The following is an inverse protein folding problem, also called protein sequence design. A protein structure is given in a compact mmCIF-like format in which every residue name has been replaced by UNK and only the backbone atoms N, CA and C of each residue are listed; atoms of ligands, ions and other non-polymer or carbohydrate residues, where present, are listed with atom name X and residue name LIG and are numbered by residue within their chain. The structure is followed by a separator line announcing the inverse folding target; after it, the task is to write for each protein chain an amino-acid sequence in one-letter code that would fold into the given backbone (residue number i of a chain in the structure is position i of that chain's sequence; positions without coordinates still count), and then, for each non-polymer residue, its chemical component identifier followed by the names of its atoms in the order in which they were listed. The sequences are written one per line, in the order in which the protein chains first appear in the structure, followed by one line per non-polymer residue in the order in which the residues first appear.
data_IF_811629512261
#
_entry.id   IF_811629512261
#
_cell.length_a   1.000
_cell.length_b   1.000
_cell.length_c   1.000
_cell.angle_alpha   90.00
_cell.angle_beta   90.00
_cell.angle_gamma   90.00
#
_symmetry.space_group_name_H-M   'P 1'
#
loop_
_entity.id
_entity.type
_entity.pdbx_description
1 polymer ?
#
# COMPACT_ATOMS: atom_id res chain seq x y z
N UNK A 1 20.22 9.77 -17.77
CA UNK A 1 18.97 10.45 -16.60
C UNK A 1 18.46 8.45 -16.07
N UNK A 2 18.58 8.27 -15.18
CA UNK A 2 18.02 7.24 -14.33
C UNK A 2 16.25 7.76 -14.49
N UNK A 3 15.10 7.06 -14.93
CA UNK A 3 13.62 7.31 -14.86
C UNK A 3 13.05 6.04 -13.93
N UNK A 4 12.43 6.52 -13.35
CA UNK A 4 11.42 5.56 -12.58
C UNK A 4 10.37 5.89 -12.51
N UNK A 5 9.53 4.66 -12.69
CA UNK A 5 8.09 4.44 -12.84
C UNK A 5 7.23 3.71 -11.58
N UNK A 6 6.57 4.35 -10.67
CA UNK A 6 6.17 3.58 -9.92
C UNK A 6 4.43 3.75 -10.15
N UNK A 7 4.05 2.45 -9.95
CA UNK A 7 2.41 2.19 -10.42
C UNK A 7 2.38 2.20 -8.87
N UNK A 8 1.18 2.77 -8.39
CA UNK A 8 0.15 2.05 -7.15
C UNK A 8 -1.05 1.47 -6.85
N UNK A 9 -1.20 0.52 -6.68
CA UNK A 9 -2.69 -0.01 -6.90
C UNK A 9 -3.21 0.14 -5.32
N UNK A 10 -4.54 0.09 -5.21
CA UNK A 10 -5.12 0.23 -3.44
C UNK A 10 -6.62 1.03 -4.01
N UNK A 11 -7.39 0.96 -2.92
CA UNK A 11 -8.53 1.44 -2.52
C UNK A 11 -8.43 3.03 -2.27
N UNK A 12 -9.34 3.48 -1.52
CA UNK A 12 -9.59 5.03 -1.39
C UNK A 12 -8.57 5.86 -0.28
N UNK A 13 -7.24 5.14 0.04
CA UNK A 13 -6.38 5.26 1.25
C UNK A 13 -5.28 5.65 0.11
N UNK A 14 -5.16 5.59 -0.80
CA UNK A 14 -4.47 6.31 -1.52
C UNK A 14 -5.15 7.40 -2.41
N UNK A 15 -6.24 8.07 -2.21
CA UNK A 15 -6.50 9.13 -2.61
C UNK A 15 -6.92 10.18 -1.62
N UNK A 16 -6.40 9.76 -0.66
CA UNK A 16 -6.30 10.84 0.51
C UNK A 16 -7.61 11.08 1.16
N UNK A 17 -8.84 10.45 1.10
CA UNK A 17 -10.32 10.10 1.60
C UNK A 17 -9.84 10.41 2.81
N UNK A 18 -10.52 11.47 3.60
CA UNK A 18 -10.46 11.80 4.91
C UNK A 18 -8.88 12.64 5.50
N UNK A 19 -8.62 12.98 4.39
CA UNK A 19 -7.26 13.65 4.72
C UNK A 19 -7.49 15.17 4.43
N UNK A 20 -7.97 16.23 5.36
CA UNK A 20 -7.94 17.80 4.94
C UNK A 20 -7.11 18.24 4.51
N UNK A 21 -5.83 17.79 4.22
CA UNK A 21 -4.95 18.19 3.38
C UNK A 21 -4.85 17.25 1.86
N UNK A 22 -5.65 16.50 1.60
CA UNK A 22 -5.58 15.77 0.45
C UNK A 22 -4.47 14.76 0.08
N UNK A 23 -3.88 14.91 0.72
CA UNK A 23 -2.54 14.43 0.26
C UNK A 23 -1.81 12.60 0.38
N UNK A 24 -2.94 12.57 1.68
CA UNK A 24 -2.98 10.66 2.15
C UNK A 24 -1.46 10.47 2.27
N UNK A 25 -1.38 9.29 2.76
CA UNK A 25 -0.12 8.95 2.73
C UNK A 25 1.10 8.72 1.25
N UNK A 26 0.82 8.75 0.40
CA UNK A 26 1.41 8.61 -0.95
C UNK A 26 2.29 10.32 -1.35
N UNK A 27 1.19 11.43 -1.13
CA UNK A 27 1.76 12.41 -1.02
C UNK A 27 2.97 13.26 0.23
N UNK A 28 2.63 12.23 1.14
CA UNK A 28 3.68 12.72 2.06
C UNK A 28 5.21 11.90 2.29
N UNK A 29 4.73 10.73 1.07
CA UNK A 29 5.86 9.86 0.83
C UNK A 29 6.38 10.56 -0.33
N UNK A 30 5.87 10.88 -1.31
CA UNK A 30 6.39 12.14 -2.26
C UNK A 30 7.01 13.07 -1.98
N UNK A 31 6.47 13.76 -1.38
CA UNK A 31 7.02 14.91 -0.74
C UNK A 31 8.77 14.86 0.53
N UNK A 32 9.25 13.57 0.63
CA UNK A 32 9.97 13.28 0.76
C UNK A 32 11.30 12.57 -0.26
N UNK A 33 10.73 12.68 -1.47
CA UNK A 33 12.03 12.15 -2.54
C UNK A 33 13.09 13.27 -2.56
N UNK A 34 14.36 12.49 -2.31
CA UNK A 34 15.39 13.50 -2.92
C UNK A 34 15.41 14.22 -3.74
N UNK A 35 16.16 15.58 -4.10
CA UNK A 35 15.79 16.57 -5.19
C UNK A 35 16.93 15.87 -6.30
N UNK A 36 16.27 16.13 -7.24
CA UNK A 36 16.72 15.97 -8.79
C UNK A 36 16.73 14.48 -9.18
N UNK A 37 15.80 13.15 -8.77
CA UNK A 37 15.30 12.13 -8.85
C UNK A 37 13.78 12.55 -9.96
N UNK A 38 14.46 11.36 -11.11
CA UNK A 38 13.18 11.41 -12.01
C UNK A 38 12.42 10.24 -12.00
N UNK A 39 11.57 10.92 -11.11
CA UNK A 39 10.40 9.70 -10.80
C UNK A 39 9.07 10.10 -10.99
N UNK A 40 7.92 9.27 -11.84
CA UNK A 40 7.02 9.57 -11.65
C UNK A 40 6.15 8.54 -11.05
N UNK A 41 5.14 8.80 -10.20
CA UNK A 41 4.36 8.45 -9.63
C UNK A 41 2.62 7.98 -10.11
N UNK A 42 1.90 6.95 -10.35
CA UNK A 42 0.87 6.43 -10.54
C UNK A 42 -0.18 5.92 -9.81
N UNK A 43 -0.24 6.63 -8.99
CA UNK A 43 -1.89 6.04 -7.89
C UNK A 43 -2.85 5.57 -8.85
N UNK A 44 -3.40 4.72 -8.58
CA UNK A 44 -4.51 3.77 -9.37
C UNK A 44 -5.78 3.81 -8.65
N UNK A 45 -5.90 4.20 -7.73
CA UNK A 45 -7.33 3.61 -6.62
C UNK A 45 -8.32 2.78 -7.01
N UNK A 46 -9.16 2.42 -6.52
CA UNK A 46 -10.59 1.86 -6.71
C UNK A 46 -11.14 1.54 -5.51
N UNK A 47 -12.22 2.25 -4.86
CA UNK A 47 -13.11 2.60 -3.58
C UNK A 47 -13.28 1.15 -3.50
N UNK A 48 -13.40 0.85 -2.45
CA UNK A 48 -13.87 -0.62 -1.19
C UNK A 48 -13.10 -1.70 -2.30
N UNK A 49 -11.66 -1.72 -3.00
CA UNK A 49 -11.34 -2.45 -3.98
C UNK A 49 -10.96 -4.17 -2.98
N UNK A 50 -11.00 -5.15 -2.92
CA UNK A 50 -10.63 -6.76 -2.36
C UNK A 50 -9.28 -6.81 -3.57
N UNK A 51 -8.77 -7.85 -3.04
CA UNK A 51 -7.71 -8.86 -3.44
C UNK A 51 -8.10 -9.53 -4.85
N UNK A 52 -9.25 -9.89 -5.38
CA UNK A 52 -10.30 -10.41 -6.75
C UNK A 52 -9.67 -9.07 -7.78
N UNK A 53 -10.60 -8.18 -7.11
CA UNK A 53 -10.67 -7.00 -8.18
C UNK A 53 -9.45 -6.14 -8.77
N UNK A 54 -8.20 -6.51 -7.45
CA UNK A 54 -6.98 -6.06 -7.64
C UNK A 54 -6.14 -7.10 -8.53
N UNK A 55 -6.30 -8.24 -8.56
CA UNK A 55 -6.09 -9.27 -9.39
C UNK A 55 -6.59 -9.25 -11.10
N UNK A 56 -7.84 -8.77 -11.18
CA UNK A 56 -8.06 -8.66 -12.65
C UNK A 56 -7.83 -7.30 -13.05
N UNK A 57 -7.57 -6.32 -12.46
CA UNK A 57 -7.23 -5.01 -13.16
C UNK A 57 -5.41 -4.87 -13.13
N UNK A 58 -4.52 -5.05 -12.46
CA UNK A 58 -3.42 -4.95 -11.95
C UNK A 58 -2.57 -4.58 -13.19
N UNK A 59 -2.53 -6.12 -14.01
CA UNK A 59 -1.99 -6.24 -15.11
C UNK A 59 -2.38 -5.12 -16.36
N UNK A 60 -3.72 -4.91 -16.60
CA UNK A 60 -3.89 -4.37 -18.10
C UNK A 60 -3.76 -2.55 -17.46
N UNK A 61 -3.73 -2.19 -16.29
CA UNK A 61 -3.51 -0.70 -15.59
C UNK A 61 -2.02 -0.21 -15.51
N UNK A 62 -1.39 -1.48 -14.89
CA UNK A 62 -0.26 -0.84 -14.43
C UNK A 62 1.04 -0.75 -15.91
N UNK A 63 0.73 -2.14 -16.87
CA UNK A 63 1.34 -2.05 -18.00
C UNK A 63 1.26 -0.75 -19.02
N UNK A 64 0.15 0.16 -19.15
CA UNK A 64 0.05 1.06 -19.97
C UNK A 64 1.26 2.45 -19.10
N UNK A 65 1.10 2.40 -18.18
CA UNK A 65 2.48 3.10 -17.41
C UNK A 65 3.65 3.10 -17.27
N UNK A 66 4.01 1.89 -17.68
CA UNK A 66 5.33 1.41 -17.65
C UNK A 66 5.96 1.43 -18.87
N UNK A 67 7.41 1.99 -18.93
CA UNK A 67 8.51 2.39 -20.22
C UNK A 67 9.25 1.41 -20.15
N UNK A 68 9.74 0.97 -21.41
CA UNK A 68 10.92 -0.04 -21.78
C UNK A 68 12.39 0.93 -21.17
N UNK A 69 12.13 2.15 -21.47
CA UNK A 69 13.31 3.34 -21.13
C UNK A 69 13.32 3.33 -19.25
N UNK A 70 12.84 3.09 -18.76
CA UNK A 70 12.42 3.51 -16.98
C UNK A 70 12.49 2.27 -16.46
N UNK A 71 13.33 2.06 -15.31
CA UNK A 71 13.13 0.98 -14.11
C UNK A 71 11.13 1.24 -13.86
N UNK A 72 10.39 0.10 -13.79
CA UNK A 72 9.38 0.01 -13.55
C UNK A 72 9.29 -0.43 -12.38
N UNK A 73 8.24 -0.52 -11.25
CA UNK A 73 7.87 -0.55 -10.04
C UNK A 73 6.49 -0.57 -9.41
N UNK A 74 5.94 -1.66 -8.44
CA UNK A 74 4.57 -1.35 -8.38
C UNK A 74 4.63 -1.90 -7.01
N UNK A 75 3.49 -1.26 -6.31
CA UNK A 75 3.60 -0.79 -4.82
C UNK A 75 1.87 -1.58 -5.16
N UNK A 76 1.48 -2.27 -4.34
CA UNK A 76 0.18 -3.14 -4.37
C UNK A 76 -0.10 -2.69 -2.63
N UNK A 77 -1.39 -1.96 -2.34
CA UNK A 77 -1.58 -1.30 -0.54
C UNK A 77 -2.99 -2.36 -0.63
N UNK A 78 -2.97 -3.02 -0.08
CA UNK A 78 -3.97 -3.95 0.41
C UNK A 78 -5.16 -3.29 1.63
N UNK A 79 -5.80 -3.94 1.12
CA UNK A 79 -7.47 -3.15 2.20
C UNK A 79 -7.77 -4.31 2.43
N UNK A 80 -8.68 -3.97 3.33
CA UNK A 80 -9.34 -5.18 4.27
C UNK A 80 -10.58 -5.73 3.58
N UNK A 81 -11.18 -5.04 2.49
CA UNK A 81 -12.15 -5.26 1.80
C UNK A 81 -12.71 -6.79 1.23
N UNK A 82 -11.79 -7.66 1.76
CA UNK A 82 -11.64 -8.97 0.98
C UNK A 82 -12.95 -9.74 2.35
N UNK A 83 -12.67 -8.94 3.85
CA UNK A 83 -13.44 -9.34 4.59
C UNK A 83 -15.11 -8.86 4.41
N UNK A 84 -15.42 -7.67 3.66
CA UNK A 84 -16.90 -7.48 3.47
C UNK A 84 -17.46 -8.19 1.82
N UNK A 85 -16.43 -8.49 1.73
CA UNK A 85 -17.02 -9.11 0.01
C UNK A 85 -17.04 -10.89 0.43
N UNK A 86 -16.56 -11.49 1.92
CA UNK A 86 -16.62 -12.61 2.07
C UNK A 86 -16.05 -13.37 1.27
N UNK A 87 -14.53 -12.95 1.45
CA UNK A 87 -14.10 -13.57 0.53
C UNK A 87 -12.89 -14.55 1.77
N UNK A 88 -12.60 -15.61 1.11
CA UNK A 88 -12.16 -16.73 2.26
C UNK A 88 -10.12 -15.87 2.59
N UNK A 89 -9.85 -15.96 3.61
CA UNK A 89 -8.38 -15.48 3.93
C UNK A 89 -7.44 -16.70 2.96
N UNK A 90 -7.96 -18.11 2.59
CA UNK A 90 -7.04 -18.83 1.74
C UNK A 90 -7.37 -18.38 0.06
N UNK A 91 -8.29 -17.68 -0.43
CA UNK A 91 -8.41 -17.01 -1.67
C UNK A 91 -8.15 -15.72 -1.59
N UNK A 92 -8.03 -15.17 -0.74
CA UNK A 92 -7.13 -13.46 -0.60
C UNK A 92 -5.51 -13.97 -0.69
N UNK A 93 -5.33 -15.05 0.03
CA UNK A 93 -3.78 -15.49 -0.19
C UNK A 93 -3.54 -15.51 -1.45
N UNK A 94 -4.40 -16.44 -2.45
CA UNK A 94 -3.73 -16.89 -3.33
C UNK A 94 -4.36 -16.00 -4.52
N UNK A 95 -5.04 -14.81 -4.52
CA UNK A 95 -5.30 -13.86 -5.42
C UNK A 95 -3.80 -12.92 -5.63
N UNK A 96 -3.33 -12.33 -4.45
CA UNK A 96 -2.47 -11.66 -3.60
C UNK A 96 -0.95 -12.30 -4.23
N UNK A 97 -0.82 -13.62 -4.00
CA UNK A 97 0.45 -14.70 -4.13
C UNK A 97 0.31 -14.55 -6.15
N UNK A 98 -0.79 -15.16 -6.48
CA UNK A 98 -0.49 -14.80 -7.97
C UNK A 98 -0.54 -13.61 -8.71
N UNK A 99 -0.80 -12.22 -7.73
CA UNK A 99 -0.52 -11.13 -8.88
C UNK A 99 1.13 -10.51 -8.09
N UNK A 100 2.00 -10.74 -7.24
CA UNK A 100 2.68 -11.05 -7.36
C UNK A 100 4.01 -11.77 -8.31
N UNK A 101 3.49 -12.81 -7.99
CA UNK A 101 4.15 -14.26 -9.16
C UNK A 101 3.90 -13.27 -10.66
N UNK A 102 2.97 -13.05 -11.20
CA UNK A 102 2.45 -12.71 -12.45
C UNK A 102 3.60 -11.43 -12.40
N UNK A 103 3.67 -10.37 -11.80
CA UNK A 103 4.46 -9.33 -11.64
C UNK A 103 5.90 -9.27 -11.52
N UNK A 104 6.65 -10.79 -10.53
CA UNK A 104 7.53 -11.06 -11.01
C UNK A 104 7.80 -11.37 -12.16
N UNK A 105 7.12 -11.87 -13.25
CA UNK A 105 7.28 -12.76 -14.59
C UNK A 105 7.55 -11.50 -15.42
N UNK A 106 7.14 -10.41 -15.01
CA UNK A 106 7.09 -9.14 -16.05
C UNK A 106 8.21 -8.30 -15.72
N UNK A 107 9.07 -8.66 -14.88
CA UNK A 107 10.43 -8.33 -13.89
C UNK A 107 9.88 -7.19 -13.29
N UNK A 108 8.62 -6.82 -12.69
CA UNK A 108 8.64 -5.91 -12.14
C UNK A 108 8.78 -5.40 -10.63
N UNK A 109 9.94 -4.74 -10.28
CA UNK A 109 9.68 -4.77 -8.57
C UNK A 109 8.70 -4.53 -7.79
N UNK A 110 8.58 -5.63 -6.73
CA UNK A 110 7.12 -5.35 -6.06
C UNK A 110 7.22 -4.56 -4.45
N UNK A 111 6.20 -3.93 -4.20
CA UNK A 111 6.17 -3.71 -2.84
C UNK A 111 4.89 -3.55 -2.28
N UNK A 112 4.52 -4.19 -1.14
CA UNK A 112 3.68 -3.92 -0.56
C UNK A 112 3.08 -3.44 1.08
N UNK A 113 1.72 -2.92 0.92
CA UNK A 113 1.34 -2.17 2.32
C UNK A 113 0.46 -2.85 2.65
N UNK A 114 0.76 -3.30 3.85
CA UNK A 114 -0.65 -4.25 4.39
C UNK A 114 -1.76 -3.09 5.11
N UNK A 115 -2.92 -4.35 4.92
CA UNK A 115 -4.64 -3.45 5.69
C UNK A 115 -4.18 -2.67 7.12
N UNK A 116 -5.14 -2.00 7.49
CA UNK A 116 -5.16 -0.70 8.74
C UNK A 116 -6.41 -1.14 9.30
N UNK A 117 -6.21 -1.23 10.55
CA UNK A 117 -7.46 -1.16 11.87
C UNK A 117 -8.24 -0.60 11.47
N UNK A 118 -9.94 -0.99 11.62
CA UNK A 118 -11.23 0.35 11.70
C UNK A 118 -11.51 0.76 13.11
N UNK A 119 -10.88 -0.20 14.05
CA UNK A 119 -11.43 0.63 15.50
C UNK A 119 -12.16 -0.26 15.71
N UNK A 120 -12.78 -1.19 15.25
CA UNK A 120 -13.49 -2.07 15.38
C UNK A 120 -13.16 -3.50 16.15
N UNK A 121 -13.38 -3.85 17.45
CA UNK A 121 -11.96 -5.25 18.12
C UNK A 121 -12.68 -6.47 17.40
N UNK A 122 -14.32 -6.65 16.66
CA UNK A 122 -14.60 -7.95 15.96
C UNK A 122 -14.22 -7.87 14.77
N UNK A 123 -14.50 -7.02 13.57
CA UNK A 123 -13.81 -6.68 12.75
C UNK A 123 -11.77 -6.87 12.51
N UNK A 124 -11.44 -5.99 13.44
CA UNK A 124 -10.09 -6.22 13.35
C UNK A 124 -9.49 -7.29 13.94
N UNK A 125 -10.15 -8.62 14.38
CA UNK A 125 -9.96 -9.44 15.09
C UNK A 125 -9.44 -10.68 13.02
N UNK A 126 -10.63 -9.76 12.55
CA UNK A 126 -10.73 -10.37 11.02
C UNK A 126 -9.32 -9.89 10.35
N UNK A 127 -9.14 -8.61 10.19
CA UNK A 127 -8.02 -7.90 9.95
C UNK A 127 -6.79 -8.55 10.33
N UNK A 128 -6.65 -8.95 11.13
CA UNK A 128 -5.42 -9.42 12.09
C UNK A 128 -5.24 -11.03 11.19
N UNK A 129 -6.37 -11.83 11.38
CA UNK A 129 -6.08 -12.89 10.02
C UNK A 129 -5.50 -12.41 8.87
N UNK A 130 -6.28 -11.85 8.41
CA UNK A 130 -6.03 -11.55 7.08
C UNK A 130 -4.80 -10.53 7.13
N UNK A 131 -4.30 -9.77 7.40
CA UNK A 131 -2.45 -9.27 7.42
C UNK A 131 -1.56 -10.71 7.81
N UNK A 132 -2.02 -11.57 8.72
CA UNK A 132 -1.21 -12.48 8.96
C UNK A 132 -0.75 -12.86 7.43
N UNK A 133 -1.64 -13.44 7.04
CA UNK A 133 -1.85 -14.22 5.96
C UNK A 133 -1.39 -13.41 4.28
N UNK A 134 -1.76 -12.50 4.68
CA UNK A 134 -0.69 -11.24 3.79
C UNK A 134 0.75 -11.23 3.60
N UNK A 135 1.20 -11.19 5.06
CA UNK A 135 2.68 -11.22 5.20
C UNK A 135 3.19 -12.71 5.18
N UNK A 136 2.89 -13.85 5.46
CA UNK A 136 3.01 -15.38 5.15
C UNK A 136 3.83 -14.87 3.69
N UNK A 137 2.52 -14.74 2.46
CA UNK A 137 2.33 -14.50 1.27
C UNK A 137 3.37 -13.93 0.69
N UNK A 138 3.60 -12.74 0.94
CA UNK A 138 5.07 -11.61 0.39
C UNK A 138 6.26 -12.09 1.20
N UNK A 139 6.43 -12.82 2.74
CA UNK A 139 7.77 -13.00 2.85
C UNK A 139 8.48 -14.00 2.36
N UNK A 140 7.41 -15.12 2.02
CA UNK A 140 7.99 -16.58 0.84
C UNK A 140 8.46 -15.93 0.04
N UNK A 141 8.55 -14.63 -0.94
CA UNK A 141 8.86 -14.23 -1.97
C UNK A 141 10.11 -12.84 -1.78
N UNK A 142 10.20 -13.11 -0.64
CA UNK A 142 11.51 -11.88 -0.01
C UNK A 142 11.04 -10.61 -0.80
N UNK A 143 9.87 -10.48 -0.59
CA UNK A 143 9.23 -8.52 -1.25
C UNK A 143 9.04 -8.22 0.55
N UNK A 144 9.24 -6.40 0.03
CA UNK A 144 9.28 -5.97 1.44
C UNK A 144 7.42 -5.75 1.68
N UNK A 145 6.87 -5.83 3.00
CA UNK A 145 6.03 -5.79 3.53
C UNK A 145 5.63 -4.72 4.66
N UNK A 146 4.90 -3.90 4.44
CA UNK A 146 4.62 -2.87 5.13
C UNK A 146 3.65 -3.03 6.66
N UNK A 147 3.95 -3.45 7.58
CA UNK A 147 3.06 -4.18 8.65
C UNK A 147 2.32 -2.94 9.01
N UNK A 148 0.82 -2.49 8.22
CA UNK A 148 0.03 -1.02 8.79
C UNK A 148 -1.05 -1.74 10.17
N UNK A 149 -1.45 -2.64 10.40
CA UNK A 149 -1.96 -3.67 11.21
C UNK A 149 -1.53 -3.40 12.43
N UNK A 150 -0.06 -4.30 12.83
CA UNK A 150 -0.13 -4.14 14.51
C UNK A 150 0.23 -2.88 15.03
N UNK A 151 1.48 -1.95 13.93
CA UNK A 151 1.53 -0.78 14.94
C UNK A 151 0.49 0.07 15.01
N UNK A 152 -0.73 0.29 14.48
CA UNK A 152 -1.65 1.03 14.22
C UNK A 152 -2.80 0.70 14.88
N UNK A 153 -3.17 -0.40 15.59
CA UNK A 153 -4.59 -1.45 16.24
C UNK A 153 -4.42 -1.27 17.33
N UNK A 154 -3.26 -0.47 18.72
CA UNK A 154 -3.35 0.12 19.24
C UNK A 154 -3.07 2.02 19.75
N UNK A 155 -3.11 2.12 18.47
CA UNK A 155 -2.44 3.76 18.39
C UNK A 155 -3.45 4.42 18.27
N UNK A 156 -3.06 5.33 19.58
CA UNK A 156 -4.36 6.76 19.85
C UNK A 156 -4.84 7.29 18.63
N UNK A 157 -3.72 8.01 18.50
CA UNK A 157 -4.10 8.93 17.12
C UNK A 157 -4.57 8.68 15.87
N UNK A 158 -3.98 7.16 15.73
CA UNK A 158 -4.94 6.17 14.68
C UNK A 158 -6.74 6.07 14.67
N UNK A 159 -6.66 5.54 16.33
CA UNK A 159 -7.65 5.32 16.61
C UNK A 159 -8.66 6.23 16.75
N UNK A 160 -8.72 7.56 17.32
CA UNK A 160 -9.14 8.19 17.78
C UNK A 160 -10.22 9.09 16.31
N UNK A 161 -9.13 9.12 15.23
CA UNK A 161 -9.42 9.30 13.46
C UNK A 161 -10.24 8.35 13.22
N UNK A 162 -9.67 7.44 13.10
CA UNK A 162 -11.16 6.38 12.27
C UNK A 162 -12.43 5.75 13.10
N UNK A 163 -12.41 5.96 14.30
CA UNK A 163 -13.47 5.98 14.74
C UNK A 163 -14.88 6.78 14.69
N UNK A 164 -13.86 8.33 14.74
CA UNK A 164 -15.16 9.40 14.64
C UNK A 164 -15.54 9.65 13.25
N UNK A 165 -14.77 8.98 12.13
CA UNK A 165 -15.01 9.51 10.86
C UNK A 165 -15.84 8.26 10.44
N UNK A 166 -16.97 8.98 10.02
CA UNK A 166 -18.18 8.12 9.29
C UNK A 166 -18.17 6.68 8.49
N UNK A 167 -17.37 6.39 7.64
CA UNK A 167 -16.66 5.71 6.81
C UNK A 167 -15.43 4.87 7.72
N UNK A 168 -14.92 5.20 8.42
CA UNK A 168 -13.86 4.45 9.71
C UNK A 168 -12.51 5.34 8.56
N UNK A 169 -12.44 6.38 7.84
CA UNK A 169 -10.88 6.67 7.29
C UNK A 169 -10.30 7.68 7.92
N UNK A 170 -8.56 7.32 7.91
CA UNK A 170 -8.07 8.36 8.54
C UNK A 170 -7.93 10.22 8.63
N UNK A 171 -7.24 10.78 9.54
CA UNK A 171 -7.21 12.19 8.68
C UNK A 171 -5.62 12.01 8.68
N UNK A 172 -5.34 13.51 9.16
CA UNK A 172 -4.01 13.75 8.80
C UNK A 172 -2.81 13.24 9.60
N UNK A 173 -3.22 12.80 10.66
CA UNK A 173 -2.23 12.02 11.98
C UNK A 173 -2.08 10.45 10.87
N UNK A 174 -3.48 9.31 11.17
CA UNK A 174 -3.57 8.10 10.34
C UNK A 174 -2.64 8.46 9.37
N UNK A 175 -2.91 9.23 8.00
CA UNK A 175 -1.79 9.05 6.82
C UNK A 175 -0.29 9.19 7.49
N UNK A 176 -0.07 10.47 8.18
CA UNK A 176 1.31 10.52 8.68
C UNK A 176 2.02 9.28 8.89
N UNK A 177 0.61 8.79 9.60
CA UNK A 177 1.70 7.18 10.70
C UNK A 177 1.88 6.08 9.35
N UNK A 178 0.91 5.84 8.28
CA UNK A 178 1.28 4.92 7.28
C UNK A 178 2.59 5.43 6.38
N UNK A 179 2.53 6.75 6.17
CA UNK A 179 3.60 7.48 5.65
C UNK A 179 4.81 7.09 6.00
N UNK A 180 4.73 7.15 7.77
CA UNK A 180 6.04 7.39 8.37
C UNK A 180 6.23 5.70 8.06
N UNK A 181 5.59 4.53 8.48
CA UNK A 181 5.71 3.07 8.36
C UNK A 181 6.47 2.72 6.76
N UNK A 182 5.50 3.29 6.13
CA UNK A 182 6.07 3.69 4.79
C UNK A 182 7.47 3.65 4.52
N UNK A 183 7.99 4.80 4.59
CA UNK A 183 9.64 5.66 4.49
C UNK A 183 10.46 4.48 5.37
N UNK A 184 9.89 4.23 6.39
CA UNK A 184 11.05 3.44 7.76
C UNK A 184 11.38 1.79 7.38
N UNK A 185 10.21 1.46 6.24
CA UNK A 185 10.70 0.10 5.68
C UNK A 185 11.34 -0.29 4.26
N UNK A 186 12.36 0.61 4.42
CA UNK A 186 13.21 0.60 3.39
C UNK A 186 12.69 1.36 1.62
N UNK A 187 11.64 2.15 1.79
CA UNK A 187 11.37 2.93 0.64
C UNK A 187 11.99 3.15 -0.15
N UNK A 188 13.16 4.33 -0.13
CA UNK A 188 13.60 4.59 -1.08
C UNK A 188 15.08 3.61 -1.21
N UNK A 189 15.60 2.64 0.21
CA UNK A 189 16.40 1.46 -0.77
C UNK A 189 15.73 0.72 -1.43
N UNK A 190 14.51 0.50 -1.55
CA UNK A 190 13.68 -0.06 -2.60
C UNK A 190 13.48 0.55 -4.22
N UNK A 191 13.60 1.87 -4.02
CA UNK A 191 14.09 2.69 -5.55
C UNK A 191 14.98 2.90 -5.76
N UNK A 192 16.30 2.14 -4.84
CA UNK A 192 17.42 2.44 -4.90
C UNK A 192 17.90 4.15 -5.22
N UNK A 193 17.23 4.67 -4.38
CA UNK A 193 17.47 5.74 -4.14
C UNK A 193 18.18 6.43 -2.39
N UNK A 194 18.88 7.16 -2.26
CA UNK A 194 19.36 6.98 -1.23
C UNK A 194 18.92 8.46 -0.25
N UNK A 195 18.56 8.09 0.94
CA UNK A 195 17.92 9.07 2.00
C UNK A 195 19.15 10.26 1.62
N UNK A 196 18.47 11.11 1.63
CA UNK A 196 19.73 12.67 2.18
C UNK A 196 19.48 12.50 3.36
N UNK A 197 20.72 12.39 4.06
CA UNK A 197 20.69 12.71 5.74
C UNK A 197 20.33 14.41 5.83
N UNK A 198 19.37 14.70 6.18
CA UNK A 198 18.72 15.87 6.23
C UNK A 198 19.60 16.39 7.73
N UNK A 199 20.62 17.10 7.03
CA UNK A 199 21.94 17.88 8.09
C UNK A 199 21.27 19.08 8.51
#
# INVERSE_FOLDING_TARGET
MRSIRVVILGDELLTGAGDPKGLGWLGRVQARLPKGEDVAFFPLAMVDENTGELLERWKSEALKRFSPDSENYLVVALSSKDIEAGTTISRSRLNLASLLDDAQREGVKTFVVGPTPKGNPEYDAEVEHLNAGFYDVVKRRQIRYVDCYNPLKEHEGWLSEVTSHPRTLPGQVGYGLIAWLVLNRGWFEWLGLVEEDQS
#
